data_IF_831953689365
#
_entry.id   IF_831953689365
#
_cell.length_a   1.000
_cell.length_b   1.000
_cell.length_c   1.000
_cell.angle_alpha   90.00
_cell.angle_beta   90.00
_cell.angle_gamma   90.00
#
_symmetry.space_group_name_H-M   'P 1'
#
loop_
_entity.id
_entity.type
_entity.pdbx_description
1 polymer ?
#
# COMPACT_ATOMS: atom_id res chain seq x y z
N UNK A 1 28.10 5.56 7.76
CA UNK A 1 27.67 3.93 7.34
C UNK A 1 27.80 3.67 8.64
N UNK A 2 26.70 3.40 9.67
CA UNK A 2 25.77 2.43 9.17
C UNK A 2 23.72 2.16 9.78
N UNK A 3 23.27 2.44 8.68
CA UNK A 3 21.81 1.82 8.97
C UNK A 3 21.41 1.99 10.08
N UNK A 4 20.40 3.01 10.95
CA UNK A 4 19.10 2.63 11.20
C UNK A 4 18.46 3.34 10.99
N UNK A 5 17.91 4.08 9.79
CA UNK A 5 16.85 4.72 9.31
C UNK A 5 15.83 3.72 9.41
N UNK A 6 15.08 3.48 10.20
CA UNK A 6 13.47 3.09 10.06
C UNK A 6 13.15 1.75 9.01
N UNK A 7 13.39 1.01 9.45
CA UNK A 7 13.08 -0.51 8.53
C UNK A 7 11.34 -0.58 8.44
N UNK A 8 10.82 0.28 9.40
CA UNK A 8 9.22 0.35 8.89
C UNK A 8 8.76 1.60 7.72
N UNK A 9 9.74 2.45 7.44
CA UNK A 9 9.43 3.07 6.41
C UNK A 9 9.75 2.80 5.00
N UNK A 10 10.46 1.57 5.24
CA UNK A 10 10.76 0.89 3.89
C UNK A 10 9.63 -0.02 3.47
N UNK A 11 9.15 -0.76 4.58
CA UNK A 11 8.12 -1.89 4.27
C UNK A 11 6.87 -0.60 3.90
N UNK A 12 6.81 0.60 4.25
CA UNK A 12 5.44 1.48 4.06
C UNK A 12 5.59 1.76 2.30
N UNK A 13 6.82 2.10 2.03
CA UNK A 13 7.18 2.48 0.55
C UNK A 13 7.20 1.29 -0.20
N UNK A 14 7.41 -0.16 0.01
CA UNK A 14 7.08 -1.14 -1.30
C UNK A 14 5.55 -1.57 -0.92
N UNK A 15 4.65 -1.49 0.10
CA UNK A 15 3.72 -1.63 0.81
C UNK A 15 2.59 -0.50 -0.38
N UNK A 16 3.23 1.13 -0.94
CA UNK A 16 2.47 1.88 -1.36
C UNK A 16 3.10 1.75 -2.64
N UNK A 17 3.68 1.40 -3.39
CA UNK A 17 3.84 0.80 -3.90
C UNK A 17 3.68 -0.09 -5.30
N UNK A 18 3.10 -1.06 -4.26
CA UNK A 18 2.20 -2.23 -4.73
C UNK A 18 0.74 -1.84 -4.65
N UNK A 19 0.61 -0.83 -4.05
CA UNK A 19 -0.96 -0.15 -4.15
C UNK A 19 -0.96 0.85 -5.33
N UNK A 20 0.04 1.37 -5.86
CA UNK A 20 -0.05 2.16 -6.46
C UNK A 20 0.02 1.62 -8.27
N UNK A 21 0.40 0.58 -8.06
CA UNK A 21 0.94 -0.49 -9.15
C UNK A 21 -0.50 -1.10 -9.48
N UNK A 22 -1.29 -1.27 -8.79
CA UNK A 22 -3.13 -1.89 -8.45
C UNK A 22 -3.68 -0.88 -8.63
N UNK A 23 -3.26 0.79 -8.85
CA UNK A 23 -4.29 1.67 -8.83
C UNK A 23 -4.15 2.03 -10.20
N UNK A 24 -2.86 1.73 -10.69
CA UNK A 24 -2.48 1.91 -12.35
C UNK A 24 -3.42 1.24 -13.02
N UNK A 25 -3.64 0.18 -12.59
CA UNK A 25 -4.35 -0.84 -13.61
C UNK A 25 -5.77 -0.63 -13.13
N UNK A 26 -6.77 -0.13 -12.65
CA UNK A 26 -7.52 0.12 -11.75
C UNK A 26 -8.17 1.18 -12.34
N UNK A 27 -9.31 1.14 -13.29
CA UNK A 27 -9.98 1.97 -13.95
C UNK A 27 -11.10 3.02 -13.15
N UNK A 28 -11.77 1.95 -11.99
CA UNK A 28 -12.86 1.82 -11.25
C UNK A 28 -12.91 0.61 -9.60
N UNK A 29 -12.67 1.29 -9.01
CA UNK A 29 -12.60 0.43 -7.47
C UNK A 29 -12.15 1.39 -6.14
N UNK A 30 -11.68 0.88 -5.07
CA UNK A 30 -11.29 1.45 -4.08
C UNK A 30 -10.16 1.06 -3.24
N UNK A 31 -9.05 1.51 -2.69
CA UNK A 31 -8.15 0.68 -1.88
C UNK A 31 -8.51 1.61 -0.73
N UNK A 32 -8.09 0.69 0.16
CA UNK A 32 -8.67 0.72 1.62
C UNK A 32 -6.85 0.53 2.39
N UNK A 33 -6.20 1.20 3.47
CA UNK A 33 -5.41 1.12 4.06
C UNK A 33 -5.34 1.21 5.32
N UNK A 34 -4.92 0.33 6.05
CA UNK A 34 -5.07 0.72 8.32
C UNK A 34 -3.80 0.30 8.54
N UNK A 35 -3.80 1.90 9.16
CA UNK A 35 -2.04 1.72 9.81
C UNK A 35 -2.24 2.00 11.20
N UNK A 36 -1.62 0.99 11.73
CA UNK A 36 -1.58 1.16 13.61
C UNK A 36 -0.24 0.83 13.98
N UNK A 37 -0.34 1.81 15.19
CA UNK A 37 1.27 1.80 15.63
C UNK A 37 2.26 2.21 14.70
N UNK A 38 2.47 3.25 13.72
CA UNK A 38 3.10 3.51 12.72
C UNK A 38 3.12 2.44 11.85
N UNK A 39 2.28 1.47 11.58
CA UNK A 39 2.35 0.07 10.75
C UNK A 39 1.88 -0.04 9.87
N UNK A 40 1.66 -0.23 8.29
CA UNK A 40 0.22 -0.61 7.95
C UNK A 40 0.12 -2.37 8.42
N UNK A 41 -0.90 -2.71 8.93
CA UNK A 41 -1.49 -3.48 8.53
C UNK A 41 -2.28 -4.57 7.95
N UNK A 42 -2.85 -3.50 7.23
CA UNK A 42 -3.98 -3.97 6.11
C UNK A 42 -4.09 -3.11 5.24
N UNK A 43 -4.35 -4.22 3.58
CA UNK A 43 -4.17 -3.36 2.50
C UNK A 43 -5.30 -4.13 1.82
N UNK A 44 -6.46 -3.30 1.83
CA UNK A 44 -7.79 -3.58 0.59
C UNK A 44 -7.69 -3.05 -0.87
N UNK A 45 -7.56 -4.33 -1.61
CA UNK A 45 -7.58 -3.44 -3.05
C UNK A 45 -8.53 -3.92 -3.83
N UNK A 46 -10.00 -2.98 -3.90
CA UNK A 46 -11.14 -3.87 -4.42
C UNK A 46 -11.42 -3.25 -5.86
N UNK A 47 -11.35 -3.91 -6.66
CA UNK A 47 -11.27 -3.34 -8.31
C UNK A 47 -13.52 -3.60 -8.62
N UNK A 48 -13.89 -2.53 -8.77
CA UNK A 48 -15.45 -3.02 -9.58
C UNK A 48 -15.40 -3.13 -11.57
N UNK A 49 -15.09 -3.92 -12.04
CA UNK A 49 -15.10 -4.53 -13.19
C UNK A 49 -16.59 -4.68 -12.91
N UNK A 50 -17.43 -3.33 -13.88
CA UNK A 50 -18.25 -3.85 -15.06
C UNK A 50 -18.22 -4.39 -16.38
N UNK A 51 -18.97 -5.91 -16.58
CA UNK A 51 -18.88 -6.51 -17.66
C UNK A 51 -19.54 -5.65 -18.10
#
# INVERSE_FOLDING_TARGET
MSQDETPQLRNLEESLAKVREALQDLRYGQVSLTVHDGRVVQIDVTEKKRF
#
